data_IF_364975037008
#
_entry.id   IF_364975037008
#
_cell.length_a   1.000
_cell.length_b   1.000
_cell.length_c   1.000
_cell.angle_alpha   90.00
_cell.angle_beta   90.00
_cell.angle_gamma   90.00
#
_symmetry.space_group_name_H-M   'P 1'
#
loop_
_entity.id
_entity.type
_entity.pdbx_description
1 polymer ?
#
# COMPACT_ATOMS: atom_id res chain seq x y z
N UNK A 1 -23.55 20.64 -0.83
CA UNK A 1 -22.88 20.73 -2.01
C UNK A 1 -21.41 19.85 -2.04
N UNK A 2 -20.60 19.95 -1.06
CA UNK A 2 -19.35 19.38 -0.35
C UNK A 2 -19.22 17.83 -0.48
N UNK A 3 -20.35 17.21 0.32
CA UNK A 3 -20.63 15.85 0.33
C UNK A 3 -20.94 15.16 -0.86
N UNK A 4 -21.97 16.19 -1.76
CA UNK A 4 -22.46 15.35 -3.17
C UNK A 4 -21.23 15.13 -4.12
N UNK A 5 -19.92 16.19 -4.20
CA UNK A 5 -19.40 16.35 -4.89
C UNK A 5 -17.82 14.83 -4.08
N UNK A 6 -18.15 14.63 -3.02
CA UNK A 6 -16.92 13.61 -2.41
C UNK A 6 -17.39 12.28 -2.55
N UNK A 7 -18.94 12.02 -2.49
CA UNK A 7 -20.11 11.10 -3.46
C UNK A 7 -19.97 10.56 -4.34
N UNK A 8 -19.32 11.62 -5.31
CA UNK A 8 -19.80 11.70 -7.15
C UNK A 8 -17.80 11.03 -7.09
N UNK A 9 -17.04 11.88 -6.61
CA UNK A 9 -16.01 11.14 -6.54
C UNK A 9 -15.07 9.82 -6.09
N UNK A 10 -15.77 9.43 -4.94
CA UNK A 10 -15.56 8.23 -4.41
C UNK A 10 -16.45 6.99 -5.14
N UNK A 11 -17.66 7.19 -5.60
CA UNK A 11 -18.15 6.41 -7.35
C UNK A 11 -17.43 6.33 -7.87
N UNK A 12 -17.05 7.06 -8.73
CA UNK A 12 -16.18 6.82 -10.03
C UNK A 12 -14.80 6.31 -9.52
N UNK A 13 -14.21 6.50 -8.23
CA UNK A 13 -12.76 5.80 -7.73
C UNK A 13 -13.38 4.09 -7.42
N UNK A 14 -14.25 4.17 -6.87
CA UNK A 14 -14.62 2.64 -6.23
C UNK A 14 -15.57 1.99 -8.15
N UNK A 15 -16.06 2.13 -8.90
CA UNK A 15 -16.11 1.95 -9.78
C UNK A 15 -14.53 1.78 -10.61
N UNK A 16 -13.50 2.57 -11.08
CA UNK A 16 -12.15 2.30 -11.78
C UNK A 16 -11.69 1.28 -10.72
N UNK A 17 -11.53 1.41 -9.56
CA UNK A 17 -10.84 0.52 -9.21
C UNK A 17 -11.53 -1.08 -9.20
N UNK A 18 -12.98 -1.08 -8.94
CA UNK A 18 -13.51 -2.25 -8.99
C UNK A 18 -13.11 -2.91 -10.88
N UNK A 19 -12.83 -1.89 -11.59
CA UNK A 19 -12.53 -2.47 -12.58
C UNK A 19 -11.19 -2.95 -13.04
N UNK A 20 -9.98 -2.37 -11.82
CA UNK A 20 -8.75 -3.31 -11.54
C UNK A 20 -8.64 -4.68 -12.23
N UNK A 21 -8.04 -5.02 -12.74
CA UNK A 21 -7.42 -6.33 -13.32
C UNK A 21 -5.88 -6.87 -12.95
N UNK A 22 -5.05 -5.72 -13.02
CA UNK A 22 -3.53 -5.73 -12.81
C UNK A 22 -2.96 -4.86 -11.89
N UNK A 23 -1.88 -5.27 -11.35
CA UNK A 23 -0.98 -4.36 -10.31
C UNK A 23 0.10 -3.79 -10.68
N UNK A 24 0.31 -2.60 -10.35
CA UNK A 24 1.68 -2.04 -10.54
C UNK A 24 2.56 -2.34 -9.84
N UNK A 25 3.65 -2.55 -10.46
CA UNK A 25 5.38 -3.39 -9.32
C UNK A 25 5.35 -2.52 -8.34
N UNK A 26 5.12 -1.36 -7.90
CA UNK A 26 4.90 -0.69 -6.68
C UNK A 26 4.01 -1.01 -5.53
N UNK A 27 2.98 -1.35 -6.37
CA UNK A 27 1.53 -1.71 -5.39
C UNK A 27 2.21 -3.28 -5.06
N UNK A 28 2.70 -4.50 -5.75
CA UNK A 28 3.48 -5.66 -5.52
C UNK A 28 4.69 -5.19 -4.17
N UNK A 29 5.18 -4.39 -4.38
CA UNK A 29 6.04 -4.25 -3.61
C UNK A 29 6.10 -3.53 -2.11
N UNK A 30 4.71 -2.85 -2.27
CA UNK A 30 3.71 -2.29 -1.17
C UNK A 30 3.65 -3.35 -0.14
N UNK A 31 3.23 -4.61 -0.72
CA UNK A 31 2.89 -6.02 -0.14
C UNK A 31 4.13 -6.54 0.76
N UNK A 32 4.82 -6.15 0.13
CA UNK A 32 6.02 -7.27 0.33
C UNK A 32 6.97 -6.82 1.05
N UNK A 33 6.99 -5.36 1.47
CA UNK A 33 7.81 -4.49 2.18
C UNK A 33 7.03 -4.77 3.63
N UNK A 34 4.88 -4.73 3.96
CA UNK A 34 4.71 -4.60 4.48
C UNK A 34 4.42 -6.27 5.80
N UNK A 35 4.52 -7.16 4.49
CA UNK A 35 4.46 -8.57 4.99
C UNK A 35 5.33 -9.71 4.69
N UNK A 36 6.46 -9.30 3.98
CA UNK A 36 7.39 -10.32 4.01
C UNK A 36 8.04 -10.84 5.42
N UNK A 37 8.14 -11.73 5.61
CA UNK A 37 8.92 -11.80 7.17
C UNK A 37 10.13 -12.59 6.34
N UNK A 38 10.77 -12.88 5.58
CA UNK A 38 11.87 -13.26 5.07
C UNK A 38 12.74 -11.94 4.59
N UNK A 39 12.45 -10.71 4.55
CA UNK A 39 12.77 -9.89 4.02
C UNK A 39 12.37 -8.63 2.79
N UNK A 40 13.21 -7.81 2.70
CA UNK A 40 12.48 -6.79 1.55
C UNK A 40 12.47 -7.23 0.38
N UNK A 41 13.31 -8.16 -0.46
CA UNK A 41 13.18 -8.76 -1.50
C UNK A 41 12.96 -9.73 -1.96
N UNK A 42 12.46 -11.05 -3.14
CA UNK A 42 12.50 -11.73 -3.31
C UNK A 42 13.40 -12.27 -3.78
N UNK A 43 14.29 -12.96 -2.84
CA UNK A 43 15.38 -14.10 -3.49
C UNK A 43 15.73 -15.35 -3.41
N UNK A 44 16.14 -16.25 -3.59
CA UNK A 44 16.14 -18.06 -3.95
C UNK A 44 16.43 -18.28 -2.53
N UNK A 45 17.16 -17.80 -1.40
CA UNK A 45 17.51 -18.61 -0.43
C UNK A 45 16.88 -17.28 1.01
N UNK A 46 16.38 -16.81 0.70
CA UNK A 46 15.81 -15.60 1.59
C UNK A 46 16.17 -15.50 3.34
N UNK A 47 16.92 -15.45 3.04
CA UNK A 47 17.59 -14.77 5.06
C UNK A 47 17.92 -13.05 4.07
N UNK A 48 17.33 -12.04 3.62
CA UNK A 48 17.36 -11.04 3.34
C UNK A 48 17.36 -9.73 4.27
N UNK A 49 18.52 -10.52 5.67
CA UNK A 49 19.05 -9.07 6.11
C UNK A 49 20.42 -8.58 5.62
N UNK A 50 21.51 -9.42 4.89
CA UNK A 50 22.42 -8.80 4.54
C UNK A 50 23.12 -9.50 3.29
N UNK A 51 23.16 -8.64 2.00
CA UNK A 51 24.11 -9.43 1.30
C UNK A 51 25.24 -8.34 0.48
N UNK A 52 25.90 -7.39 1.96
CA UNK A 52 26.92 -6.74 1.98
C UNK A 52 28.48 -7.83 1.83
N UNK A 53 28.67 -8.23 0.13
CA UNK A 53 30.12 -8.43 0.03
C UNK A 53 30.20 -9.01 -1.55
N UNK A 54 30.42 -7.83 -2.58
CA UNK A 54 31.94 -8.30 -3.59
C UNK A 54 31.08 -9.72 -4.75
N UNK A 55 30.32 -9.03 -5.48
CA UNK A 55 30.19 -9.30 -6.98
C UNK A 55 28.79 -10.26 -7.11
N UNK A 56 27.84 -10.62 -6.43
CA UNK A 56 27.17 -11.77 -6.59
C UNK A 56 25.64 -11.09 -6.70
N UNK A 57 25.60 -9.87 -7.95
CA UNK A 57 23.99 -9.11 -7.83
C UNK A 57 22.95 -10.77 -8.84
N UNK A 58 23.33 -11.92 -8.48
CA UNK A 58 22.78 -12.81 -9.49
C UNK A 58 21.40 -12.80 -8.92
N UNK A 59 20.41 -11.52 -8.98
CA UNK A 59 19.17 -11.74 -9.31
C UNK A 59 18.17 -12.26 -9.77
N UNK A 60 17.75 -13.58 -9.33
CA UNK A 60 16.61 -14.64 -9.78
C UNK A 60 16.93 -14.69 -11.37
N UNK A 61 17.94 -14.28 -11.86
CA UNK A 61 18.20 -14.35 -13.52
C UNK A 61 17.76 -16.24 -13.68
N UNK A 62 17.29 -16.34 -14.57
CA UNK A 62 16.95 -17.81 -15.37
C UNK A 62 16.28 -18.59 -13.83
N UNK A 63 16.26 -18.61 -13.03
CA UNK A 63 15.30 -19.01 -12.25
C UNK A 63 13.63 -18.97 -11.71
N UNK A 64 13.27 -20.17 -12.17
CA UNK A 64 11.96 -20.53 -11.82
C UNK A 64 11.07 -19.60 -10.62
N UNK A 65 10.74 -19.63 -10.12
CA UNK A 65 10.02 -19.12 -8.95
C UNK A 65 8.11 -19.54 -8.73
N UNK A 66 8.13 -20.46 -7.87
CA UNK A 66 6.84 -21.30 -7.83
C UNK A 66 5.65 -20.07 -7.30
N UNK A 67 4.71 -20.25 -7.91
CA UNK A 67 3.34 -18.96 -7.36
C UNK A 67 2.82 -19.01 -5.97
N UNK A 68 3.36 -20.12 -5.09
CA UNK A 68 3.41 -20.12 -3.67
C UNK A 68 4.03 -19.45 -3.07
N UNK A 69 5.72 -19.19 -3.23
CA UNK A 69 6.44 -18.86 -3.17
C UNK A 69 6.44 -17.14 -3.23
N UNK A 70 5.85 -16.65 -4.33
CA UNK A 70 5.28 -15.54 -4.95
C UNK A 70 4.10 -15.06 -3.94
N UNK A 71 3.25 -15.80 -3.64
CA UNK A 71 1.85 -15.43 -2.67
C UNK A 71 2.45 -15.53 -1.70
N UNK A 72 3.53 -16.45 -0.96
CA UNK A 72 3.60 -16.12 0.34
C UNK A 72 4.40 -14.71 1.18
N UNK A 73 5.08 -14.25 -0.17
CA UNK A 73 6.57 -13.21 0.05
C UNK A 73 5.33 -11.78 -0.35
N UNK A 74 3.79 -11.87 -0.57
CA UNK A 74 3.13 -10.51 -0.53
C UNK A 74 2.38 -10.76 0.27
N UNK A 75 1.32 -11.77 1.11
CA UNK A 75 0.75 -11.88 1.70
C UNK A 75 1.79 -11.98 3.54
N UNK A 76 0.64 -12.07 4.63
CA UNK A 76 0.41 -12.21 5.79
C UNK A 76 0.29 -13.50 5.98
N UNK A 77 1.50 -14.37 6.63
CA UNK A 77 1.40 -15.87 7.10
C UNK A 77 -0.02 -15.95 8.65
N UNK A 78 -0.46 -16.88 8.25
CA UNK A 78 -1.13 -17.18 9.69
C UNK A 78 -0.62 -17.04 11.32
N UNK A 79 0.84 -17.71 11.17
CA UNK A 79 1.98 -17.31 11.99
C UNK A 79 2.65 -15.94 12.42
N UNK A 80 2.25 -14.93 11.53
CA UNK A 80 2.56 -13.57 11.34
C UNK A 80 1.96 -12.84 11.39
N UNK A 81 0.66 -12.78 11.69
CA UNK A 81 -0.49 -11.54 11.99
C UNK A 81 0.27 -10.86 13.38
N UNK A 82 0.07 -9.37 13.00
CA UNK A 82 0.17 -8.63 13.99
C UNK A 82 1.71 -8.37 14.21
N UNK A 83 2.85 -9.20 13.41
CA UNK A 83 4.13 -8.68 14.11
C UNK A 83 4.79 -8.39 12.78
N UNK A 84 5.01 -7.04 13.64
CA UNK A 84 5.62 -5.20 13.36
C UNK A 84 7.20 -5.86 12.91
N UNK A 85 7.68 -6.50 13.75
CA UNK A 85 9.17 -6.65 13.85
C UNK A 85 10.02 -6.55 12.49
N UNK A 86 9.40 -7.89 11.38
CA UNK A 86 9.88 -7.52 9.96
C UNK A 86 10.04 -6.45 9.21
N UNK A 87 9.08 -5.55 9.34
CA UNK A 87 8.45 -4.45 8.91
C UNK A 87 9.63 -3.38 9.50
N UNK A 88 10.29 -3.10 10.17
CA UNK A 88 11.06 -2.14 10.36
C UNK A 88 12.64 -2.67 10.10
N UNK A 89 12.36 -4.23 9.83
CA UNK A 89 13.70 -4.36 9.56
C UNK A 89 14.02 -4.04 7.98
N UNK A 90 12.66 -4.35 7.17
CA UNK A 90 12.43 -4.54 5.91
C UNK A 90 12.63 -2.89 5.24
N UNK A 91 12.23 -2.18 5.45
CA UNK A 91 12.22 -1.16 5.25
C UNK A 91 13.46 -0.12 6.08
N UNK A 92 14.62 -0.46 6.72
CA UNK A 92 15.73 0.00 7.11
C UNK A 92 16.67 -0.16 5.37
N UNK A 93 16.20 -1.61 5.11
CA UNK A 93 16.58 -1.95 3.45
C UNK A 93 16.14 -0.45 1.91
N UNK A 94 14.84 -0.54 1.91
CA UNK A 94 14.14 0.17 1.12
C UNK A 94 13.83 1.32 1.43
N UNK A 95 14.06 2.21 3.11
CA UNK A 95 14.04 3.51 3.24
C UNK A 95 12.90 4.01 2.74
N UNK A 96 11.57 3.53 2.84
CA UNK A 96 10.39 4.56 3.10
C UNK A 96 9.96 4.98 4.43
N UNK A 97 9.13 5.15 4.68
CA UNK A 97 8.33 5.93 5.86
C UNK A 97 7.66 4.16 6.39
N UNK A 98 7.15 4.48 8.12
CA UNK A 98 6.84 2.87 8.34
C UNK A 98 5.38 3.42 8.41
N UNK A 99 4.76 4.53 8.56
CA UNK A 99 3.16 4.04 8.88
C UNK A 99 2.38 3.57 7.68
N UNK A 100 2.46 3.84 6.33
CA UNK A 100 1.48 3.10 5.39
C UNK A 100 1.54 1.25 6.09
N UNK A 101 2.82 1.04 5.45
CA UNK A 101 3.08 -0.46 5.79
C UNK A 101 2.76 -0.95 7.14
N UNK A 102 2.59 -0.57 8.14
CA UNK A 102 2.31 -0.67 9.92
C UNK A 102 0.76 -0.98 9.01
N UNK A 103 -0.10 0.06 8.60
CA UNK A 103 -1.15 0.20 8.32
C UNK A 103 -1.72 -1.02 7.62
N UNK A 104 -0.76 -1.38 6.12
CA UNK A 104 -1.13 -2.86 5.75
C UNK A 104 -1.09 -4.33 5.94
N UNK A 105 -0.29 -3.95 7.00
CA UNK A 105 -0.07 -5.17 7.50
C UNK A 105 -0.68 -5.95 8.24
N UNK A 106 -1.29 -4.67 8.91
CA UNK A 106 -2.58 -4.27 10.34
C UNK A 106 -3.96 -5.05 9.71
N UNK A 107 -4.27 -4.72 8.39
CA UNK A 107 -5.17 -5.05 7.28
C UNK A 107 -4.76 -6.26 7.08
N UNK A 108 -3.76 -6.37 5.94
CA UNK A 108 -3.54 -8.18 5.61
C UNK A 108 -3.44 -9.09 7.23
N UNK A 109 -2.91 -8.72 8.04
CA UNK A 109 -3.13 -9.57 9.03
C UNK A 109 -4.26 -10.05 9.89
N UNK A 110 -5.80 -9.29 9.16
CA UNK A 110 -6.98 -9.86 9.31
C UNK A 110 -7.77 -10.67 8.63
N UNK A 111 -6.64 -11.14 7.68
CA UNK A 111 -6.79 -11.80 6.23
C UNK A 111 -5.58 -12.60 5.93
N UNK A 112 -5.11 -13.69 6.73
CA UNK A 112 -4.01 -14.17 6.35
C UNK A 112 -4.01 -15.43 5.29
N UNK A 113 -3.03 -15.60 4.52
CA UNK A 113 -3.15 -16.49 3.39
C UNK A 113 -3.15 -15.90 2.19
N UNK A 114 -3.69 -14.57 2.10
CA UNK A 114 -4.89 -13.75 1.16
C UNK A 114 -4.11 -12.80 0.93
N UNK A 115 -3.95 -12.63 -0.41
CA UNK A 115 -3.69 -11.12 -1.23
C UNK A 115 -5.07 -11.03 -2.06
N UNK A 116 -5.18 -9.21 -1.96
CA UNK A 116 -6.82 -9.01 -2.08
C UNK A 116 -5.91 -7.48 -2.70
N UNK A 117 -6.98 -6.97 -3.62
CA UNK A 117 -6.14 -5.51 -4.04
C UNK A 117 -7.22 -4.48 -2.79
N UNK A 118 -7.87 -4.64 -2.69
CA UNK A 118 -8.82 -4.00 -1.53
C UNK A 118 -8.35 -3.66 0.14
N UNK A 119 -7.15 -4.87 0.44
CA UNK A 119 -6.27 -4.21 1.44
C UNK A 119 -5.46 -3.00 1.22
N UNK A 120 -4.98 -2.90 0.61
CA UNK A 120 -4.12 -1.52 0.69
C UNK A 120 -5.47 -0.54 -0.53
N UNK A 121 -6.54 -1.20 -1.17
CA UNK A 121 -7.16 -0.03 -1.87
C UNK A 121 -8.38 1.12 -0.69
N UNK A 122 -8.82 -0.22 0.55
CA UNK A 122 -9.18 0.51 1.39
C UNK A 122 -8.79 1.71 2.22
N UNK A 123 -7.52 1.02 2.07
CA UNK A 123 -6.53 2.09 3.41
C UNK A 123 -6.71 3.61 2.54
N UNK A 124 -6.33 3.59 1.02
CA UNK A 124 -6.25 4.75 0.14
C UNK A 124 -7.47 5.35 -0.21
N UNK A 125 -8.63 5.02 0.52
CA UNK A 125 -9.76 5.25 -0.06
C UNK A 125 -9.96 6.24 0.79
N UNK A 126 -9.68 5.46 2.10
CA UNK A 126 -9.77 6.27 3.50
C UNK A 126 -8.75 7.82 3.96
N UNK A 127 -7.54 7.27 3.52
CA UNK A 127 -6.74 8.16 3.36
C UNK A 127 -7.69 9.60 2.43
N UNK A 128 -7.57 9.14 0.98
CA UNK A 128 -8.14 10.04 0.17
C UNK A 128 -9.45 10.58 0.94
N UNK A 129 -10.13 10.37 1.71
CA UNK A 129 -11.67 11.11 2.13
C UNK A 129 -11.16 12.05 3.05
N UNK A 130 -9.94 12.01 4.11
CA UNK A 130 -9.30 12.53 4.55
C UNK A 130 -8.05 13.42 4.42
N UNK A 131 -7.91 13.68 3.25
CA UNK A 131 -6.88 14.70 2.26
C UNK A 131 -8.08 15.09 2.28
N UNK A 132 -9.36 14.87 1.06
CA UNK A 132 -10.64 15.31 0.82
C UNK A 132 -11.37 16.72 1.79
N UNK A 133 -11.37 16.30 2.72
CA UNK A 133 -12.14 16.81 4.17
C UNK A 133 -11.22 17.86 4.62
N UNK A 134 -9.58 18.00 5.07
CA UNK A 134 -8.78 18.83 5.22
C UNK A 134 -8.68 19.53 4.31
N UNK A 135 -8.28 19.59 3.07
CA UNK A 135 -8.26 20.12 1.44
C UNK A 135 -9.48 21.19 1.94
N UNK A 136 -10.78 20.93 1.95
CA UNK A 136 -12.26 20.92 1.88
C UNK A 136 -11.77 22.63 3.14
N UNK A 137 -11.29 22.16 4.27
CA UNK A 137 -11.49 22.65 5.32
C UNK A 137 -9.92 24.09 4.95
N UNK A 138 -9.11 23.20 4.90
CA UNK A 138 -8.08 24.54 4.26
C UNK A 138 -8.51 25.53 3.18
N UNK A 139 -9.32 24.95 2.12
CA UNK A 139 -9.73 26.01 1.65
C UNK A 139 -11.03 26.90 1.76
N UNK A 140 -11.57 26.63 2.56
CA UNK A 140 -12.82 27.56 3.58
C UNK A 140 -11.97 28.61 4.55
N UNK A 141 -11.06 28.10 5.22
CA UNK A 141 -10.00 29.03 6.09
C UNK A 141 -9.34 30.25 5.14
N UNK A 142 -8.74 29.74 3.88
CA UNK A 142 -8.16 30.81 3.27
C UNK A 142 -9.07 31.33 2.05
N UNK A 143 -10.29 30.90 1.79
CA UNK A 143 -11.46 31.72 1.25
C UNK A 143 -12.03 32.24 1.60
N UNK A 144 -12.40 32.08 2.59
CA UNK A 144 -13.67 32.83 3.84
C UNK A 144 -14.97 32.29 3.27
N UNK A 145 -15.39 31.77 1.85
CA UNK A 145 -16.16 31.20 1.05
C UNK A 145 -16.55 29.81 1.19
N UNK A 146 -17.44 29.25 1.81
CA UNK A 146 -17.46 27.82 1.17
C UNK A 146 -17.89 27.39 0.02
N UNK A 147 -18.53 28.21 -0.57
CA UNK A 147 -18.37 27.98 -1.92
C UNK A 147 -17.66 27.85 -2.92
N UNK A 148 -16.64 28.57 -3.18
CA UNK A 148 -15.40 28.38 -3.74
C UNK A 148 -14.65 27.94 -3.27
N UNK A 149 -14.48 27.47 -1.87
CA UNK A 149 -13.86 26.28 -0.86
C UNK A 149 -14.28 25.10 -1.86
N UNK A 150 -15.37 24.35 -1.75
CA UNK A 150 -16.16 23.35 -3.37
C UNK A 150 -15.29 23.32 -4.16
N UNK A 151 -15.47 24.89 -5.07
CA UNK A 151 -14.94 24.29 -6.73
C UNK A 151 -13.65 24.40 -6.08
N UNK A 152 -12.67 24.62 -5.11
CA UNK A 152 -11.40 24.30 -5.46
C UNK A 152 -11.31 22.62 -5.11
N UNK A 153 -12.06 22.22 -3.73
CA UNK A 153 -11.78 20.36 -3.87
C UNK A 153 -12.60 19.95 -5.13
N UNK A 154 -13.42 20.63 -5.82
CA UNK A 154 -14.22 20.06 -7.37
C UNK A 154 -13.10 20.01 -8.41
N UNK A 155 -12.22 20.58 -8.33
CA UNK A 155 -10.95 21.21 -9.27
C UNK A 155 -9.75 20.19 -9.05
N UNK A 156 -9.76 19.71 -7.51
CA UNK A 156 -8.28 18.76 -7.16
C UNK A 156 -8.65 17.05 -7.98
N UNK A 157 -10.15 17.02 -7.18
CA UNK A 157 -10.73 15.59 -7.74
C UNK A 157 -11.17 15.49 -9.45
#
# INVERSE_FOLDING_TARGET
MFCLVLLLNLSVVFHIFQAKQAFHSDEQWSYAHANSSKGAYLDAEIDSYYQVNDGIRQRLFNRWIDGQTFNDYLTVQQGERFKYRHIYENLKIVEHPPLYFLLLHTVCSFFPDNFDKWHAGSINIVLFILIYIALFKLSELMLNDSRLAVCCVALWG
#
